data_IF_917002671450
#
_entry.id   IF_917002671450
#
_cell.length_a   1.000
_cell.length_b   1.000
_cell.length_c   1.000
_cell.angle_alpha   90.00
_cell.angle_beta   90.00
_cell.angle_gamma   90.00
#
_symmetry.space_group_name_H-M   'P 1'
#
loop_
_entity.id
_entity.type
_entity.pdbx_description
1 polymer ?
#
# COMPACT_ATOMS: atom_id res chain seq x y z
N UNK A 1 0.47 22.55 11.20
CA UNK A 1 1.00 22.35 9.78
C UNK A 1 2.29 22.62 10.08
N UNK A 2 2.74 21.28 10.96
CA UNK A 2 4.07 21.12 10.83
C UNK A 2 4.65 20.40 9.73
N UNK A 3 5.74 20.87 8.80
CA UNK A 3 6.36 20.83 7.57
C UNK A 3 7.19 19.68 7.55
N UNK A 4 6.93 18.46 7.86
CA UNK A 4 7.93 17.17 7.93
C UNK A 4 8.03 16.47 6.50
N UNK A 5 8.85 17.33 5.58
CA UNK A 5 10.17 17.18 4.83
C UNK A 5 11.35 16.41 5.68
N UNK A 6 11.20 15.80 6.42
CA UNK A 6 11.86 15.23 7.23
C UNK A 6 13.48 14.81 5.66
N UNK A 7 14.37 15.49 5.48
CA UNK A 7 15.42 15.27 4.59
C UNK A 7 15.86 13.88 4.18
N UNK A 8 14.58 13.91 2.91
CA UNK A 8 14.27 12.72 2.22
C UNK A 8 15.74 12.39 1.72
N UNK A 9 15.95 11.16 2.79
CA UNK A 9 17.57 10.29 2.46
C UNK A 9 17.59 9.73 1.25
N UNK A 10 18.06 10.28 0.71
CA UNK A 10 18.07 9.60 -1.19
C UNK A 10 18.35 8.18 -1.35
N UNK A 11 17.96 7.41 -0.44
CA UNK A 11 18.24 5.98 -0.94
C UNK A 11 17.04 5.55 -2.23
N UNK A 12 17.89 6.41 -3.17
CA UNK A 12 17.44 6.49 -4.74
C UNK A 12 18.22 5.10 -5.61
N UNK A 13 18.18 3.71 -4.21
CA UNK A 13 18.91 2.73 -4.98
C UNK A 13 17.73 2.24 -5.99
N UNK A 14 18.13 2.26 -7.39
CA UNK A 14 16.62 1.48 -8.25
C UNK A 14 16.25 0.57 -7.81
N UNK A 15 15.43 0.02 -7.71
CA UNK A 15 13.95 -0.63 -7.58
C UNK A 15 14.69 -2.25 -8.64
N UNK A 16 15.24 -3.02 -8.13
CA UNK A 16 15.24 -4.23 -8.83
C UNK A 16 14.30 -4.99 -8.23
N UNK A 17 13.41 -5.57 -9.49
CA UNK A 17 12.31 -6.27 -9.70
C UNK A 17 12.78 -7.99 -8.96
N UNK A 18 13.97 -8.15 -9.29
CA UNK A 18 14.18 -9.52 -8.75
C UNK A 18 14.86 -9.59 -7.55
N UNK A 19 14.93 -8.15 -6.81
CA UNK A 19 15.26 -8.77 -5.55
C UNK A 19 15.15 -7.92 -4.54
N UNK A 20 13.54 -7.13 -4.86
CA UNK A 20 12.33 -6.94 -4.04
C UNK A 20 10.74 -7.46 -4.19
N UNK A 21 10.71 -7.96 -4.84
CA UNK A 21 9.69 -8.36 -5.28
C UNK A 21 9.56 -10.44 -5.87
N UNK A 22 8.32 -10.53 -5.83
CA UNK A 22 8.28 -11.90 -6.01
C UNK A 22 8.47 -12.49 -7.51
N UNK A 23 8.70 -13.30 -7.89
CA UNK A 23 9.14 -13.64 -9.35
C UNK A 23 7.38 -13.91 -10.06
N UNK A 24 7.49 -13.22 -11.45
CA UNK A 24 6.57 -13.31 -12.12
C UNK A 24 5.12 -12.12 -12.21
N UNK A 25 5.91 -11.05 -11.57
CA UNK A 25 5.12 -9.66 -11.18
C UNK A 25 5.96 -8.87 -12.01
N UNK A 26 5.40 -7.64 -12.21
CA UNK A 26 6.04 -6.79 -12.65
C UNK A 26 5.34 -5.27 -11.79
N UNK A 27 6.17 -4.08 -11.78
CA UNK A 27 6.02 -2.57 -11.52
C UNK A 27 5.18 -2.38 -11.98
N UNK A 28 4.16 -1.29 -11.15
CA UNK A 28 2.79 -0.40 -12.08
C UNK A 28 2.83 0.69 -11.36
N UNK A 29 1.80 1.83 -11.99
CA UNK A 29 1.82 2.67 -11.19
C UNK A 29 0.61 2.39 -10.52
N UNK A 30 -0.54 3.81 -10.06
CA UNK A 30 -1.32 3.38 -8.98
C UNK A 30 -2.66 3.32 -9.73
N UNK A 31 -2.83 3.70 -11.09
CA UNK A 31 -4.58 3.75 -12.16
C UNK A 31 -4.24 2.45 -12.64
N UNK A 32 -3.20 1.58 -12.86
CA UNK A 32 -2.59 0.20 -13.31
C UNK A 32 -3.03 -0.64 -12.82
N UNK A 33 -2.57 -0.55 -11.27
CA UNK A 33 -2.64 -1.46 -10.25
C UNK A 33 -4.18 -1.39 -9.30
N UNK A 34 -4.85 -0.56 -9.87
CA UNK A 34 -6.51 -0.72 -8.87
C UNK A 34 -6.87 -1.49 -10.62
N UNK A 35 -6.66 -1.40 -11.75
CA UNK A 35 -7.19 -1.98 -13.11
C UNK A 35 -7.02 -3.59 -12.85
N UNK A 36 -6.10 -3.51 -13.01
CA UNK A 36 -5.26 -5.27 -12.55
C UNK A 36 -5.47 -6.15 -11.44
N UNK A 37 -5.97 -5.63 -10.58
CA UNK A 37 -6.37 -6.90 -9.23
C UNK A 37 -6.60 -7.86 -9.59
N UNK A 38 -6.12 -9.08 -9.05
CA UNK A 38 -7.16 -10.58 -9.33
C UNK A 38 -8.40 -10.39 -8.45
N UNK A 39 -9.24 -10.85 -9.25
CA UNK A 39 -10.52 -11.15 -9.25
C UNK A 39 -10.94 -11.91 -7.65
N UNK A 40 -10.27 -12.97 -6.93
CA UNK A 40 -9.94 -13.06 -5.84
C UNK A 40 -9.90 -12.43 -4.44
N UNK A 41 -8.32 -11.74 -4.89
CA UNK A 41 -8.46 -10.28 -4.05
C UNK A 41 -9.67 -9.38 -3.88
N UNK A 42 -10.52 -9.22 -5.30
CA UNK A 42 -11.80 -7.83 -5.05
C UNK A 42 -12.83 -8.54 -4.44
N UNK A 43 -12.56 -9.84 -4.18
CA UNK A 43 -13.97 -10.66 -3.39
C UNK A 43 -13.39 -10.43 -2.11
N UNK A 44 -12.59 -9.73 -1.49
CA UNK A 44 -11.80 -9.63 -0.07
C UNK A 44 -12.55 -8.18 0.08
N UNK A 45 -13.75 -7.89 0.90
CA UNK A 45 -13.53 -6.30 1.27
C UNK A 45 -12.44 -6.09 2.16
N UNK A 46 -11.41 -6.40 2.75
CA UNK A 46 -10.36 -6.09 3.67
C UNK A 46 -9.14 -5.55 2.58
N UNK A 47 -9.21 -6.67 1.73
CA UNK A 47 -7.95 -6.94 0.93
C UNK A 47 -8.12 -5.82 -0.28
N UNK A 48 -9.02 -5.26 -0.53
CA UNK A 48 -9.76 -4.51 -1.28
C UNK A 48 -9.43 -3.27 -0.78
N UNK A 49 -9.60 -2.37 0.13
CA UNK A 49 -9.42 -1.27 1.37
C UNK A 49 -8.23 -1.58 1.08
N UNK A 50 -7.03 -2.31 1.24
CA UNK A 50 -5.90 -2.07 1.87
C UNK A 50 -5.43 -1.98 -0.43
N UNK A 51 -6.09 -2.25 -1.20
CA UNK A 51 -5.05 -2.24 -2.40
C UNK A 51 -5.53 -0.44 -2.90
N UNK A 52 -6.87 -0.26 -2.33
CA UNK A 52 -7.16 1.14 -2.67
C UNK A 52 -6.68 2.23 -1.53
N UNK A 53 -6.15 2.24 -0.36
CA UNK A 53 -5.69 2.52 0.49
C UNK A 53 -3.89 2.76 -0.13
N UNK A 54 -3.37 1.59 -0.85
CA UNK A 54 -1.89 1.88 -0.97
C UNK A 54 -1.74 2.05 -2.56
N UNK A 55 -2.80 2.28 -3.27
CA UNK A 55 -3.25 3.23 -4.23
C UNK A 55 -2.98 4.54 -3.95
N UNK A 56 -3.45 4.84 -3.11
CA UNK A 56 -3.94 6.44 -2.63
C UNK A 56 -2.54 6.74 -2.39
N UNK A 57 -1.85 6.09 -1.32
CA UNK A 57 -0.68 6.25 -0.53
C UNK A 57 0.74 6.43 -1.76
N UNK A 58 0.85 5.57 -2.70
CA UNK A 58 1.70 5.54 -3.98
C UNK A 58 1.87 6.71 -4.68
N UNK A 59 3.16 7.30 -4.90
CA UNK A 59 3.88 8.82 -5.63
C UNK A 59 3.11 8.15 -7.47
N UNK A 60 3.02 8.42 -8.20
CA UNK A 60 3.03 8.26 -9.88
C UNK A 60 3.60 6.97 -10.52
N UNK A 61 4.75 6.62 -9.67
CA UNK A 61 5.52 5.07 -10.15
C UNK A 61 5.21 4.23 -9.22
N UNK A 62 3.68 4.49 -8.69
CA UNK A 62 3.76 3.05 -7.61
C UNK A 62 4.72 3.11 -6.23
N UNK A 63 5.53 4.29 -5.78
CA UNK A 63 6.59 3.93 -4.57
C UNK A 63 5.66 4.34 -3.16
N UNK A 64 6.21 3.62 -2.48
CA UNK A 64 5.62 4.24 -1.17
C UNK A 64 7.14 4.25 -0.68
N UNK A 65 7.58 6.07 -0.27
CA UNK A 65 8.53 5.28 0.97
C UNK A 65 8.27 5.71 2.18
N UNK A 66 8.93 5.12 3.22
CA UNK A 66 9.52 6.01 4.45
C UNK A 66 7.88 4.73 5.21
N UNK A 67 7.73 4.14 4.88
CA UNK A 67 6.29 3.42 5.37
C UNK A 67 5.92 3.59 6.75
N UNK A 68 5.14 4.69 7.09
CA UNK A 68 4.26 3.94 8.59
C UNK A 68 3.17 3.92 8.93
N UNK A 69 3.61 2.65 9.17
CA UNK A 69 1.63 2.18 9.60
C UNK A 69 0.44 2.82 10.08
N UNK A 70 0.91 3.66 11.20
CA UNK A 70 -0.18 4.53 11.50
C UNK A 70 -0.59 5.22 10.75
N UNK A 71 0.40 6.05 10.12
CA UNK A 71 0.06 7.27 9.48
C UNK A 71 -0.74 6.85 8.00
N UNK A 72 0.02 5.15 7.53
CA UNK A 72 -1.20 4.73 6.32
C UNK A 72 -2.45 4.48 6.77
N UNK A 73 -2.42 4.25 7.96
CA UNK A 73 -3.50 3.60 8.10
C UNK A 73 -4.79 4.70 8.88
N UNK A 74 -3.99 6.10 9.45
CA UNK A 74 -5.03 7.76 9.69
C UNK A 74 -5.72 8.17 8.79
N UNK A 75 -4.26 7.78 7.14
CA UNK A 75 -4.70 8.89 6.12
C UNK A 75 -5.52 8.03 5.40
N UNK A 76 -4.80 7.08 4.73
CA UNK A 76 -5.40 5.83 3.61
C UNK A 76 -6.57 5.16 3.96
N UNK A 77 -6.17 4.53 4.55
CA UNK A 77 -7.29 3.37 5.44
C UNK A 77 -8.33 4.10 5.49
N UNK A 78 -8.55 5.17 6.26
CA UNK A 78 -9.24 5.72 6.80
C UNK A 78 -10.24 6.69 5.81
N UNK A 79 -9.45 7.27 4.99
CA UNK A 79 -9.72 7.59 3.41
C UNK A 79 -10.80 7.02 2.89
N UNK A 80 -9.97 5.76 2.70
CA UNK A 80 -11.07 4.75 2.25
C UNK A 80 -12.80 4.23 2.24
N UNK A 81 -12.22 4.34 3.94
CA UNK A 81 -13.49 3.53 5.07
C UNK A 81 -14.03 4.94 4.87
N UNK A 82 -14.18 5.74 4.77
CA UNK A 82 -15.01 7.29 5.07
C UNK A 82 -15.25 8.21 3.41
N UNK A 83 -15.03 7.06 2.09
CA UNK A 83 -15.01 8.18 0.93
C UNK A 83 -16.42 8.11 0.64
N UNK A 84 -17.52 7.40 1.03
CA UNK A 84 -18.83 7.32 0.66
C UNK A 84 -19.56 7.75 1.66
N UNK A 85 -19.29 8.58 2.67
CA UNK A 85 -19.93 9.46 3.54
C UNK A 85 -21.10 10.86 2.46
N UNK A 86 -22.24 10.55 3.70
CA UNK A 86 -23.25 11.72 3.02
C UNK A 86 -22.91 13.20 3.38
N UNK A 87 -23.13 14.39 2.66
CA UNK A 87 -22.65 15.62 3.43
C UNK A 87 -22.44 15.74 4.44
N UNK A 88 -23.55 15.42 5.69
CA UNK A 88 -23.86 15.34 6.85
C UNK A 88 -23.33 14.40 7.91
N UNK A 89 -22.86 13.68 7.33
CA UNK A 89 -22.15 12.16 8.26
C UNK A 89 -20.56 12.54 8.54
N UNK A 90 -20.51 12.47 10.04
CA UNK A 90 -18.93 12.51 10.39
C UNK A 90 -18.36 11.51 10.12
N UNK A 91 -16.99 11.79 9.85
CA UNK A 91 -16.15 10.56 9.90
C UNK A 91 -16.10 9.48 10.89
N UNK A 92 -15.95 8.80 10.41
CA UNK A 92 -15.82 7.81 11.80
C UNK A 92 -13.64 7.61 12.32
N UNK A 93 -13.49 8.16 13.74
CA UNK A 93 -11.73 7.94 14.24
C UNK A 93 -11.81 6.85 14.09
N UNK A 94 -11.40 6.48 13.16
CA UNK A 94 -10.02 5.51 13.42
C UNK A 94 -9.55 4.86 14.32
N UNK A 95 -9.07 4.18 15.12
CA UNK A 95 -7.61 4.33 16.04
C UNK A 95 -6.92 3.32 15.86
N UNK A 96 -5.52 3.72 15.20
CA UNK A 96 -4.81 2.95 15.32
C UNK A 96 -4.20 1.87 16.66
N UNK A 97 -4.50 1.05 16.93
CA UNK A 97 -4.36 -0.20 17.42
C UNK A 97 -3.22 -1.22 17.75
N UNK A 98 -2.94 -2.42 18.78
CA UNK A 98 -2.00 -3.23 18.01
C UNK A 98 -2.85 -4.17 17.02
N UNK A 99 -4.28 -3.96 17.50
CA UNK A 99 -4.62 -5.38 16.53
C UNK A 99 -5.02 -4.80 15.26
N UNK A 100 -5.01 -3.59 15.28
CA UNK A 100 -4.90 -2.63 13.82
C UNK A 100 -3.80 -3.04 13.42
N UNK A 101 -2.43 -2.72 14.02
CA UNK A 101 -1.33 -3.08 13.31
C UNK A 101 -0.89 -4.19 12.52
N UNK A 102 -1.34 -5.37 13.53
CA UNK A 102 -1.64 -6.96 13.61
C UNK A 102 -2.40 -6.92 12.11
N UNK A 103 -3.25 -6.86 11.92
CA UNK A 103 -3.95 -7.13 10.32
C UNK A 103 -3.47 -5.98 9.67
N UNK A 104 -3.01 -4.91 9.68
CA UNK A 104 -2.42 -4.26 8.67
C UNK A 104 -1.07 -4.66 8.11
N UNK A 105 0.05 -5.11 8.90
CA UNK A 105 1.18 -5.86 8.76
C UNK A 105 0.97 -7.55 8.40
N UNK A 106 -0.26 -7.99 8.75
CA UNK A 106 -0.94 -9.33 7.95
C UNK A 106 -1.22 -9.25 6.36
N UNK A 107 -2.03 -8.38 6.74
CA UNK A 107 -2.32 -7.87 5.08
C UNK A 107 -1.30 -7.72 3.97
N UNK A 108 -0.43 -6.88 4.25
CA UNK A 108 0.63 -6.21 3.45
C UNK A 108 1.18 -7.44 3.19
N UNK A 109 1.25 -7.99 4.03
CA UNK A 109 2.12 -9.59 3.89
C UNK A 109 1.57 -10.24 3.27
N UNK A 110 0.24 -11.05 3.11
CA UNK A 110 -0.05 -11.63 2.23
C UNK A 110 -0.31 -10.81 0.72
N UNK A 111 -0.48 -9.84 0.78
CA UNK A 111 -0.41 -8.71 -0.57
C UNK A 111 1.55 -9.30 -1.25
N UNK A 112 1.74 -9.02 -0.56
CA UNK A 112 3.33 -8.64 -0.70
C UNK A 112 3.43 -10.49 -1.19
N UNK A 113 3.42 -11.80 -0.43
CA UNK A 113 3.82 -12.63 -0.70
C UNK A 113 3.11 -13.30 -1.30
N UNK A 114 1.36 -13.32 -1.30
CA UNK A 114 0.85 -14.83 -1.78
C UNK A 114 0.22 -14.01 -2.71
N UNK A 115 -0.45 -12.56 -3.27
CA UNK A 115 -1.35 -12.32 -3.73
C UNK A 115 -0.26 -11.45 -5.21
N UNK A 116 1.22 -11.00 -4.96
CA UNK A 116 2.59 -10.35 -5.76
C UNK A 116 1.92 -9.11 -6.14
N UNK A 117 1.19 -8.25 -4.82
CA UNK A 117 0.50 -6.82 -5.31
C UNK A 117 1.47 -6.08 -4.87
N UNK A 118 2.81 -6.49 -4.14
CA UNK A 118 3.32 -5.20 -3.03
C UNK A 118 4.76 -5.99 -3.09
N UNK A 119 6.17 -5.16 -4.01
CA UNK A 119 7.56 -5.04 -3.41
C UNK A 119 7.49 -4.73 -2.21
N UNK A 120 8.89 -5.20 -1.71
CA UNK A 120 9.14 -4.19 -0.63
C UNK A 120 10.53 -4.26 -0.37
N UNK A 121 11.36 -3.38 0.35
CA UNK A 121 12.50 -3.10 0.68
C UNK A 121 12.96 -2.68 1.97
N UNK A 122 14.00 -3.26 3.01
CA UNK A 122 14.44 -3.03 4.19
C UNK A 122 15.05 -1.35 3.70
N UNK A 123 14.72 -0.21 4.82
CA UNK A 123 15.92 1.16 4.42
C UNK A 123 15.94 1.55 5.79
N UNK A 124 16.80 0.35 6.78
CA UNK A 124 16.86 0.25 8.05
C UNK A 124 15.71 0.29 8.96
N UNK A 125 15.16 1.23 9.61
CA UNK A 125 14.23 1.04 10.76
C UNK A 125 13.05 1.40 9.73
N UNK A 126 13.03 1.39 8.77
CA UNK A 126 11.54 2.00 7.66
C UNK A 126 11.67 0.74 7.04
N UNK A 127 10.08 0.73 6.10
CA UNK A 127 10.12 0.04 4.63
C UNK A 127 9.62 0.54 4.03
N UNK A 128 10.16 0.67 2.30
CA UNK A 128 9.73 0.95 1.35
C UNK A 128 8.74 -0.07 0.42
N UNK A 129 7.52 0.51 0.00
CA UNK A 129 7.04 -0.55 -1.09
C UNK A 129 6.79 -0.23 -2.09
N UNK A 130 6.72 -0.84 -2.81
CA UNK A 130 6.37 -0.41 -4.91
C UNK A 130 5.39 -1.35 -5.29
N UNK A 131 4.37 -0.58 -5.40
CA UNK A 131 3.14 -1.47 -6.11
C UNK A 131 3.12 -2.79 -7.29
N UNK A 132 2.91 -3.83 -7.74
CA UNK A 132 2.92 -4.72 -8.48
C UNK A 132 1.99 -5.01 -8.74
N UNK A 133 1.91 -5.88 -10.01
CA UNK A 133 0.79 -6.89 -10.37
C UNK A 133 1.53 -7.96 -11.23
N UNK A 134 1.05 -9.53 -10.93
CA UNK A 134 1.35 -10.22 -11.63
C UNK A 134 1.43 -9.87 -13.05
N UNK A 135 2.17 -10.72 -13.81
CA UNK A 135 2.30 -10.95 -15.13
C UNK A 135 1.43 -11.71 -15.68
N UNK A 136 0.74 -11.47 -16.96
CA UNK A 136 -0.49 -12.68 -17.01
C UNK A 136 0.38 -13.64 -17.93
N UNK A 137 0.20 -14.99 -17.11
CA UNK A 137 0.86 -16.11 -17.54
C UNK A 137 0.44 -16.20 -19.55
N UNK A 138 1.24 -15.97 -19.79
CA UNK A 138 1.16 -16.14 -21.67
C UNK A 138 1.37 -17.76 -21.84
#
# INVERSE_FOLDING_TARGET
MADNVRELRPSRVPWDLAAHARPGVRFVAPGEYLAGVPFAVRRSMVKMVMVEALAAAADEDGVILDFSPPEFFGTHVAGVLNRDLEEDEEPATLVYDQFTAMTVISCMGELAREDGLLANRGNGDTADYRLTLPEELS
#
